data_IF_541415964494
#
_entry.id   IF_541415964494
#
_cell.length_a   1.000
_cell.length_b   1.000
_cell.length_c   1.000
_cell.angle_alpha   90.00
_cell.angle_beta   90.00
_cell.angle_gamma   90.00
#
_symmetry.space_group_name_H-M   'P 1'
#
loop_
_entity.id
_entity.type
_entity.pdbx_description
1 polymer ?
#
# COMPACT_ATOMS: atom_id res chain seq x y z
N UNK A 1 -27.90 -18.68 60.29
CA UNK A 1 -26.25 -17.90 60.38
C UNK A 1 -25.23 -18.65 59.46
N UNK A 2 -24.47 -19.82 59.30
CA UNK A 2 -24.26 -20.25 58.73
C UNK A 2 -23.94 -19.76 56.86
N UNK A 3 -25.01 -19.74 56.54
CA UNK A 3 -25.71 -19.59 55.28
C UNK A 3 -25.16 -18.00 54.65
N UNK A 4 -25.73 -17.06 55.89
CA UNK A 4 -25.66 -15.96 55.98
C UNK A 4 -24.15 -15.62 55.29
N UNK A 5 -22.94 -15.81 55.98
CA UNK A 5 -21.25 -15.97 56.19
C UNK A 5 -21.01 -16.50 54.79
N UNK A 6 -21.47 -17.41 54.11
CA UNK A 6 -21.54 -17.84 52.53
C UNK A 6 -21.63 -16.67 51.40
N UNK A 7 -23.01 -16.42 51.62
CA UNK A 7 -23.38 -15.28 50.92
C UNK A 7 -22.56 -13.96 50.84
N UNK A 8 -22.56 -13.78 51.92
CA UNK A 8 -21.66 -12.73 52.49
C UNK A 8 -20.38 -12.31 51.44
N UNK A 9 -19.68 -14.09 51.99
CA UNK A 9 -17.74 -13.72 51.01
C UNK A 9 -17.92 -14.49 49.92
N UNK A 10 -19.15 -14.75 48.81
CA UNK A 10 -19.07 -14.55 47.71
C UNK A 10 -19.56 -13.30 47.06
N UNK A 11 -20.36 -12.38 48.03
CA UNK A 11 -20.63 -10.69 47.67
C UNK A 11 -19.13 -10.29 47.85
N UNK A 12 -18.16 -10.65 48.61
CA UNK A 12 -16.71 -9.80 48.26
C UNK A 12 -15.86 -10.08 47.48
N UNK A 13 -15.94 -11.70 47.31
CA UNK A 13 -15.10 -12.42 45.98
C UNK A 13 -15.51 -11.39 44.69
N UNK A 14 -17.04 -11.54 44.20
CA UNK A 14 -17.52 -10.79 43.37
C UNK A 14 -17.60 -9.32 43.11
N UNK A 15 -17.06 -8.56 44.00
CA UNK A 15 -16.76 -6.92 44.33
C UNK A 15 -15.19 -7.24 44.21
N UNK A 16 -14.23 -7.50 44.10
CA UNK A 16 -12.86 -7.52 44.28
C UNK A 16 -12.61 -8.37 42.70
N UNK A 17 -13.21 -9.34 41.90
CA UNK A 17 -13.54 -9.71 40.82
C UNK A 17 -13.49 -8.85 39.70
N UNK A 18 -14.55 -7.59 40.18
CA UNK A 18 -15.05 -7.02 39.10
C UNK A 18 -14.22 -5.29 39.41
N UNK A 19 -13.30 -5.16 40.70
CA UNK A 19 -11.99 -4.39 40.87
C UNK A 19 -11.16 -4.17 40.23
N UNK A 20 -10.65 -5.32 39.74
CA UNK A 20 -9.75 -5.78 38.98
C UNK A 20 -9.34 -5.38 37.46
N UNK A 21 -10.51 -4.77 37.05
CA UNK A 21 -10.59 -3.86 35.95
C UNK A 21 -10.38 -2.62 36.43
N UNK A 22 -9.99 -1.84 37.23
CA UNK A 22 -10.10 -0.18 37.15
C UNK A 22 -9.82 0.23 35.60
N UNK A 23 -10.13 1.85 35.61
CA UNK A 23 -9.96 2.34 33.84
C UNK A 23 -8.63 2.30 33.88
N UNK A 24 -7.80 2.08 34.69
CA UNK A 24 -6.37 2.40 35.07
C UNK A 24 -5.94 0.79 34.14
N UNK A 25 -6.54 -0.16 33.72
CA UNK A 25 -6.07 -1.45 33.25
C UNK A 25 -7.02 -1.45 31.69
N UNK A 26 -7.64 -0.58 31.36
CA UNK A 26 -8.34 -0.31 30.08
C UNK A 26 -7.11 0.21 29.26
N UNK A 27 -6.64 -0.60 28.69
CA UNK A 27 -5.71 0.23 27.46
C UNK A 27 -5.98 1.48 27.04
N UNK A 28 -4.96 2.55 26.98
CA UNK A 28 -5.68 4.08 26.54
C UNK A 28 -6.47 3.93 25.39
N UNK A 29 -7.82 4.67 25.21
CA UNK A 29 -8.29 4.31 24.07
C UNK A 29 -7.74 5.06 22.96
N UNK A 30 -6.91 4.04 21.79
CA UNK A 30 -6.62 4.35 20.64
C UNK A 30 -7.05 5.65 20.12
N UNK A 31 -6.73 6.46 20.02
CA UNK A 31 -7.12 7.91 19.13
C UNK A 31 -6.68 7.16 17.81
N UNK A 32 -7.15 7.58 16.71
CA UNK A 32 -6.91 7.16 15.53
C UNK A 32 -6.87 8.45 14.77
N UNK A 33 -6.08 9.14 13.60
CA UNK A 33 -6.39 9.84 13.04
C UNK A 33 -7.34 10.53 12.36
N UNK A 34 -7.80 11.53 11.82
CA UNK A 34 -8.89 11.90 11.30
C UNK A 34 -9.22 11.37 9.77
N UNK A 35 -7.81 11.07 9.00
CA UNK A 35 -7.28 10.53 7.56
C UNK A 35 -6.25 9.17 7.63
N UNK A 36 -6.29 8.33 6.84
CA UNK A 36 -5.42 7.31 6.90
C UNK A 36 -3.79 8.31 6.29
N UNK A 37 -2.94 7.59 7.32
CA UNK A 37 -1.39 8.05 6.76
C UNK A 37 -1.01 7.33 5.32
N UNK A 38 -0.25 8.80 4.71
CA UNK A 38 0.18 7.69 3.90
C UNK A 38 1.74 7.20 4.02
N UNK A 39 1.92 6.17 2.82
CA UNK A 39 3.25 5.41 3.59
C UNK A 39 3.44 4.37 2.83
N UNK A 40 4.55 3.03 3.15
CA UNK A 40 4.58 1.90 2.62
C UNK A 40 4.45 0.81 3.38
N UNK A 41 3.89 -0.47 3.44
CA UNK A 41 4.41 -1.15 4.24
C UNK A 41 4.92 -3.08 4.23
N UNK A 42 5.67 -3.36 4.34
CA UNK A 42 6.27 -4.38 3.84
C UNK A 42 5.85 -5.74 4.80
N UNK A 43 5.39 -6.89 4.45
CA UNK A 43 5.26 -8.33 5.00
C UNK A 43 6.14 -8.46 5.90
N UNK A 44 5.90 -8.60 7.01
CA UNK A 44 6.62 -9.23 8.05
C UNK A 44 6.72 -10.85 7.87
N UNK A 45 7.72 -11.39 7.20
CA UNK A 45 7.82 -12.82 6.89
C UNK A 45 6.73 -14.19 6.44
N UNK A 46 6.13 -14.16 5.20
CA UNK A 46 4.82 -14.57 4.76
C UNK A 46 5.75 -16.11 4.66
N UNK A 47 4.96 -17.00 5.11
CA UNK A 47 5.20 -18.54 4.67
C UNK A 47 5.23 -19.42 3.40
N UNK A 48 4.64 -18.56 2.48
CA UNK A 48 4.94 -19.00 1.44
C UNK A 48 6.39 -17.85 0.45
N UNK A 49 7.06 -17.60 0.88
CA UNK A 49 8.28 -16.46 1.17
C UNK A 49 7.91 -15.18 -0.27
N UNK A 50 6.81 -15.14 -0.46
CA UNK A 50 6.10 -13.88 -1.14
C UNK A 50 6.49 -12.84 -0.43
N UNK A 51 7.14 -11.63 -0.66
CA UNK A 51 7.19 -10.50 -0.04
C UNK A 51 6.09 -9.37 -0.45
N UNK A 52 4.95 -8.72 0.50
CA UNK A 52 4.04 -8.01 0.27
C UNK A 52 4.84 -7.04 0.80
N UNK A 53 4.07 -5.83 -0.21
CA UNK A 53 4.22 -4.09 -0.40
C UNK A 53 2.76 -3.63 -0.23
N UNK A 54 2.40 -2.72 0.72
CA UNK A 54 0.78 -2.04 0.71
C UNK A 54 1.90 -0.60 0.86
N UNK A 55 1.15 -0.22 -0.56
CA UNK A 55 1.71 1.21 -0.59
C UNK A 55 0.29 2.12 -0.76
N UNK A 56 0.38 3.07 0.39
CA UNK A 56 -1.04 4.22 -0.14
C UNK A 56 -0.29 5.45 0.01
N UNK A 57 -0.61 6.30 -1.28
CA UNK A 57 -0.77 7.67 -1.92
C UNK A 57 -0.94 8.25 -2.33
N UNK A 58 -0.50 9.22 -2.78
CA UNK A 58 -1.65 10.75 -3.65
C UNK A 58 -1.56 10.56 -5.07
N UNK A 59 -2.80 10.44 -5.76
CA UNK A 59 -2.40 9.80 -7.06
C UNK A 59 -3.40 11.31 -7.93
N UNK A 60 -2.69 11.61 -8.64
CA UNK A 60 -3.39 13.31 -9.08
C UNK A 60 -3.50 12.68 -10.42
N UNK A 61 -4.93 12.99 -10.81
CA UNK A 61 -5.77 12.62 -12.59
C UNK A 61 -5.66 14.09 -12.51
N UNK A 62 -5.66 14.39 -14.63
CA UNK A 62 -6.09 15.53 -15.10
C UNK A 62 -7.18 15.07 -15.62
N UNK A 63 -8.33 15.78 -15.24
CA UNK A 63 -9.63 15.40 -15.73
C UNK A 63 -9.97 16.72 -16.92
N UNK A 64 -9.96 16.13 -18.33
CA UNK A 64 -10.12 17.24 -19.07
C UNK A 64 -11.31 17.71 -19.36
N UNK A 65 -11.41 19.39 -19.56
CA UNK A 65 -12.69 20.08 -19.81
C UNK A 65 -13.64 19.20 -20.55
N UNK A 66 -14.93 19.15 -19.87
CA UNK A 66 -15.72 18.71 -20.39
C UNK A 66 -16.63 19.85 -21.46
N UNK A 67 -16.07 20.63 -21.55
CA UNK A 67 -16.74 21.42 -23.21
C UNK A 67 -15.90 22.69 -23.29
N UNK A 68 -15.85 22.79 -24.55
CA UNK A 68 -14.73 23.59 -25.54
C UNK A 68 -14.79 25.31 -24.76
N UNK A 69 -13.86 25.61 -24.11
CA UNK A 69 -13.29 26.80 -23.63
C UNK A 69 -13.15 26.85 -21.87
N UNK A 70 -13.21 25.25 -21.31
CA UNK A 70 -13.47 25.14 -19.78
C UNK A 70 -12.17 25.02 -20.02
N UNK A 71 -11.19 25.14 -18.39
CA UNK A 71 -9.89 24.29 -18.28
C UNK A 71 -9.62 23.30 -17.44
N UNK A 72 -8.67 22.14 -18.09
CA UNK A 72 -8.67 21.18 -17.19
C UNK A 72 -8.58 21.18 -15.72
N UNK A 73 -9.17 20.69 -14.66
CA UNK A 73 -8.55 20.40 -13.53
C UNK A 73 -8.00 18.93 -13.06
N UNK A 74 -7.71 19.24 -11.93
CA UNK A 74 -6.38 18.13 -11.06
C UNK A 74 -7.42 17.54 -10.07
N UNK A 75 -7.77 16.38 -10.02
CA UNK A 75 -8.45 15.65 -9.13
C UNK A 75 -7.26 14.90 -8.26
N UNK A 76 -6.98 15.08 -6.93
CA UNK A 76 -6.58 14.55 -5.98
C UNK A 76 -6.91 13.34 -5.45
N UNK A 77 -6.86 12.03 -5.25
CA UNK A 77 -7.81 10.97 -4.78
C UNK A 77 -6.15 10.02 -4.14
N UNK A 78 -6.59 9.74 -2.44
CA UNK A 78 -5.96 8.55 -2.22
C UNK A 78 -5.64 7.50 -2.36
N UNK A 79 -4.93 6.49 -3.13
CA UNK A 79 -4.91 5.13 -3.67
C UNK A 79 -4.41 3.92 -2.88
N UNK A 80 -4.60 2.91 -2.96
CA UNK A 80 -3.39 1.84 -2.93
C UNK A 80 -2.75 0.79 -3.85
N UNK A 81 -1.88 0.61 -3.61
CA UNK A 81 -1.18 -0.10 -4.08
C UNK A 81 -0.78 -1.28 -3.54
N UNK A 82 -0.71 -2.71 -3.89
CA UNK A 82 -0.56 -3.69 -3.71
C UNK A 82 1.02 -4.45 -4.47
N UNK A 83 1.78 -4.18 -3.78
CA UNK A 83 2.72 -5.31 -4.81
C UNK A 83 3.47 -6.74 -4.21
N UNK A 84 3.29 -7.69 -4.86
CA UNK A 84 3.14 -9.47 -4.69
C UNK A 84 4.76 -9.71 -5.39
N UNK A 85 5.83 -9.94 -4.20
CA UNK A 85 7.27 -10.49 -5.30
C UNK A 85 7.39 -11.81 -4.53
N UNK A 86 8.31 -12.48 -5.33
CA UNK A 86 9.07 -14.20 -5.14
C UNK A 86 10.15 -13.78 -5.15
N UNK A 87 10.73 -12.44 -5.81
CA UNK A 87 12.11 -11.72 -5.55
C UNK A 87 12.85 -12.11 -6.99
N UNK A 88 12.19 -12.42 -8.28
CA UNK A 88 12.00 -12.63 -9.21
C UNK A 88 11.10 -11.65 -10.37
N UNK A 89 9.94 -11.95 -10.14
CA UNK A 89 9.05 -11.08 -10.17
C UNK A 89 8.09 -10.42 -9.28
N UNK A 90 7.47 -9.21 -9.83
CA UNK A 90 6.29 -8.81 -9.11
C UNK A 90 5.01 -8.92 -10.00
N UNK A 91 3.68 -9.02 -9.32
CA UNK A 91 2.43 -8.71 -9.40
C UNK A 91 2.17 -7.59 -8.76
N UNK A 92 1.30 -6.74 -9.29
CA UNK A 92 0.53 -5.24 -9.06
C UNK A 92 -1.03 -5.48 -9.02
N UNK A 93 -1.94 -5.11 -7.81
CA UNK A 93 -2.96 -4.89 -8.10
C UNK A 93 -2.59 -2.89 -8.07
N UNK A 94 -2.82 -2.37 -8.75
CA UNK A 94 -2.71 -0.83 -8.32
C UNK A 94 -3.99 0.01 -8.34
N UNK A 95 -4.16 0.99 -8.15
CA UNK A 95 -5.04 2.38 -7.89
C UNK A 95 -6.35 1.87 -7.40
N UNK A 96 -6.39 0.83 -6.31
CA UNK A 96 -7.64 0.71 -5.29
C UNK A 96 -7.89 1.79 -4.16
N UNK A 97 -9.59 1.75 -4.75
CA UNK A 97 -9.97 3.02 -4.15
C UNK A 97 -10.20 3.04 -2.71
N UNK A 98 -9.57 4.11 -1.81
CA UNK A 98 -9.77 3.78 -0.44
C UNK A 98 -10.39 4.00 0.80
N UNK A 99 -10.89 3.36 1.78
CA UNK A 99 -11.77 4.06 2.93
C UNK A 99 -11.05 3.66 3.93
N UNK A 100 -11.52 4.60 4.64
CA UNK A 100 -11.08 4.46 6.20
C UNK A 100 -11.77 5.15 7.53
N UNK A 101 -11.96 4.19 7.97
CA UNK A 101 -12.94 4.45 8.98
C UNK A 101 -11.94 4.68 10.82
N UNK A 102 -11.60 5.96 11.19
CA UNK A 102 -10.98 6.35 12.04
C UNK A 102 -11.51 6.27 13.47
N UNK A 103 -12.52 5.40 13.61
CA UNK A 103 -13.07 5.05 14.85
C UNK A 103 -12.59 3.94 15.53
N UNK A 104 -12.23 2.62 14.17
CA UNK A 104 -11.33 1.85 14.66
C UNK A 104 -10.12 2.03 14.16
N UNK A 105 -9.81 2.73 13.42
CA UNK A 105 -8.01 2.46 12.60
C UNK A 105 -8.21 1.83 11.85
N UNK A 106 -9.38 1.53 11.24
CA UNK A 106 -9.14 0.87 9.94
C UNK A 106 -9.45 1.45 8.28
N UNK A 107 -8.18 0.92 7.41
CA UNK A 107 -8.60 1.14 6.10
C UNK A 107 -9.22 -0.35 5.36
N UNK A 108 -9.84 -0.21 4.40
CA UNK A 108 -10.27 -1.33 3.14
C UNK A 108 -9.51 -0.20 1.75
N UNK A 109 -9.11 -1.39 1.18
CA UNK A 109 -8.57 -0.96 -0.45
C UNK A 109 -9.52 -1.93 -1.18
N UNK A 110 -10.31 -1.45 -2.11
CA UNK A 110 -10.66 -2.44 -3.21
C UNK A 110 -10.28 -1.61 -4.54
N UNK A 111 -9.81 -3.31 -4.94
CA UNK A 111 -9.38 -3.49 -6.68
C UNK A 111 -10.14 -4.19 -7.01
N UNK A 112 -10.82 -3.50 -8.24
CA UNK A 112 -11.59 -3.93 -9.03
C UNK A 112 -11.03 -4.49 -10.14
N UNK A 113 -9.26 -4.57 -10.23
CA UNK A 113 -8.50 -5.55 -11.52
C UNK A 113 -7.42 -5.76 -10.81
N UNK A 114 -6.94 -7.31 -10.71
CA UNK A 114 -5.94 -7.64 -10.36
C UNK A 114 -5.87 -8.67 -10.76
N UNK A 115 -3.65 -8.75 -11.11
CA UNK A 115 -3.33 -10.00 -11.36
C UNK A 115 -3.79 -11.58 -11.68
N UNK A 116 -4.69 -11.74 -10.59
CA UNK A 116 -5.70 -12.88 -10.31
C UNK A 116 -6.77 -12.54 -11.48
N UNK A 117 -7.11 -11.75 -11.85
CA UNK A 117 -8.63 -11.76 -12.93
C UNK A 117 -9.40 -11.59 -12.08
N UNK A 118 -9.69 -11.73 -10.65
CA UNK A 118 -10.58 -11.13 -9.78
C UNK A 118 -10.60 -9.76 -8.96
N UNK A 119 -11.76 -9.56 -8.39
CA UNK A 119 -11.45 -8.30 -7.69
C UNK A 119 -10.73 -8.75 -6.13
N UNK A 120 -10.56 -7.65 -5.76
CA UNK A 120 -10.11 -7.90 -4.36
C UNK A 120 -10.04 -7.00 -3.33
N UNK A 121 -10.15 -7.36 -2.11
CA UNK A 121 -10.59 -6.31 -0.88
C UNK A 121 -9.15 -6.49 -0.05
N UNK A 122 -8.90 -5.45 -0.09
CA UNK A 122 -7.48 -5.53 1.55
C UNK A 122 -7.99 -4.71 2.76
N UNK A 123 -7.96 -5.78 3.73
CA UNK A 123 -8.31 -5.08 4.80
C UNK A 123 -6.88 -4.68 5.41
N UNK A 124 -6.72 -3.02 5.99
CA UNK A 124 -5.56 -2.61 6.87
C UNK A 124 -6.22 -2.15 8.16
N UNK A 125 -5.62 -2.68 9.14
CA UNK A 125 -6.02 -2.63 10.43
C UNK A 125 -4.87 -2.45 11.30
N UNK A 126 -4.53 -0.66 12.01
CA UNK A 126 -3.55 -0.31 12.28
C UNK A 126 -3.54 -1.14 13.83
N UNK A 127 -2.16 -1.39 14.26
CA UNK A 127 -1.63 -2.32 15.54
C UNK A 127 -2.12 -1.14 16.72
N UNK A 128 -1.91 -1.15 17.75
CA UNK A 128 -1.91 -0.18 18.86
C UNK A 128 -0.59 0.67 18.81
N UNK A 129 0.64 0.19 18.15
CA UNK A 129 1.74 1.07 18.01
C UNK A 129 1.45 2.10 16.88
N UNK A 130 0.37 2.58 16.03
CA UNK A 130 -0.02 2.92 14.95
C UNK A 130 1.19 2.60 13.61
N UNK A 131 2.12 2.22 14.22
CA UNK A 131 3.36 2.14 12.79
C UNK A 131 3.28 0.85 12.22
N UNK A 132 2.74 -0.55 12.72
CA UNK A 132 2.73 -1.91 12.12
C UNK A 132 1.26 -1.80 11.81
N UNK A 133 0.88 -2.41 11.26
CA UNK A 133 -0.33 -2.89 10.36
C UNK A 133 -1.01 -4.02 10.29
N UNK A 134 -2.07 -4.80 10.63
CA UNK A 134 -2.44 -6.31 10.33
C UNK A 134 -3.02 -5.93 8.77
N UNK A 135 -2.49 -6.72 8.11
CA UNK A 135 -2.96 -6.91 6.49
C UNK A 135 -3.67 -8.16 6.47
N UNK A 136 -5.24 -7.96 5.64
CA UNK A 136 -6.18 -9.28 5.03
C UNK A 136 -6.20 -9.05 3.67
N UNK A 137 -5.69 -10.00 2.96
CA UNK A 137 -6.33 -10.18 1.34
C UNK A 137 -7.70 -11.23 0.93
N UNK A 138 -8.42 -10.33 0.77
CA UNK A 138 -9.89 -11.81 0.13
C UNK A 138 -9.88 -11.27 -1.26
N UNK A 139 -9.82 -12.23 -2.35
CA UNK A 139 -10.24 -12.10 -3.35
C UNK A 139 -11.85 -12.35 -3.56
N UNK A 140 -12.72 -11.86 -4.48
CA UNK A 140 -14.12 -12.17 -4.93
C UNK A 140 -14.54 -12.78 -5.86
N UNK A 141 -15.32 -14.01 -5.71
CA UNK A 141 -15.56 -14.78 -6.87
C UNK A 141 -17.67 -14.86 -7.24
N UNK A 142 -17.90 -14.31 -8.18
CA UNK A 142 -19.32 -15.04 -8.63
C UNK A 142 -19.65 -16.23 -8.89
N UNK A 143 -19.77 -17.31 -8.25
CA UNK A 143 -20.54 -18.27 -8.84
C UNK A 143 -22.07 -18.56 -8.57
N UNK A 144 -23.02 -18.65 -9.26
CA UNK A 144 -24.43 -18.61 -9.86
C UNK A 144 -24.83 -17.56 -8.99
N UNK A 145 -24.70 -16.28 -9.05
CA UNK A 145 -25.28 -15.34 -8.67
C UNK A 145 -24.53 -15.07 -7.11
N UNK A 146 -23.77 -15.72 -6.65
CA UNK A 146 -23.89 -15.75 -5.57
C UNK A 146 -22.59 -15.02 -5.53
N UNK A 147 -21.73 -13.81 -4.00
CA UNK A 147 -20.46 -13.19 -3.98
C UNK A 147 -20.13 -14.73 -3.07
N UNK A 148 -18.73 -15.34 -3.28
CA UNK A 148 -18.09 -15.45 -2.19
C UNK A 148 -16.70 -15.11 -1.63
N UNK A 149 -16.18 -14.65 -0.82
CA UNK A 149 -14.93 -13.85 -0.33
C UNK A 149 -14.09 -14.99 0.01
N UNK A 150 -12.80 -15.04 -0.48
CA UNK A 150 -12.00 -16.16 -0.26
C UNK A 150 -10.50 -15.49 0.14
N UNK A 151 -10.78 -15.52 1.55
CA UNK A 151 -8.95 -15.33 2.07
C UNK A 151 -7.79 -15.91 1.42
N UNK A 152 -6.91 -15.40 0.77
CA UNK A 152 -5.89 -15.46 0.11
C UNK A 152 -4.64 -15.62 1.20
N UNK A 153 -4.45 -14.40 2.07
CA UNK A 153 -3.13 -14.43 2.77
C UNK A 153 -3.48 -13.28 3.87
N UNK A 154 -2.97 -13.20 4.99
CA UNK A 154 -2.78 -12.50 6.37
C UNK A 154 -1.41 -12.55 6.69
N UNK A 155 -1.06 -11.10 6.93
CA UNK A 155 0.31 -11.42 7.28
C UNK A 155 0.04 -9.60 8.30
N UNK A 156 1.56 -9.11 9.53
CA UNK A 156 1.85 -8.23 9.70
C UNK A 156 2.76 -7.24 8.42
N UNK A 157 2.54 -5.33 8.60
CA UNK A 157 3.32 -4.92 7.97
C UNK A 157 4.34 -4.58 8.84
N UNK A 158 5.21 -4.07 8.25
CA UNK A 158 6.12 -2.67 8.82
C UNK A 158 6.65 -1.76 8.04
N UNK A 159 6.59 -0.66 8.53
CA UNK A 159 6.83 0.48 7.41
C UNK A 159 7.94 0.29 6.89
N UNK A 160 8.05 0.49 5.43
CA UNK A 160 9.21 0.44 4.73
C UNK A 160 9.18 1.93 4.11
N UNK A 161 10.73 2.24 3.96
CA UNK A 161 10.79 3.74 2.49
C UNK A 161 10.56 3.49 1.15
N UNK A 162 10.20 1.95 0.31
CA UNK A 162 10.44 1.77 -0.71
C UNK A 162 9.23 0.32 -1.13
N UNK A 163 9.10 -0.11 -2.46
CA UNK A 163 8.45 -1.13 -2.62
C UNK A 163 9.35 -2.12 -3.82
N UNK A 164 9.07 -3.23 -3.95
CA UNK A 164 9.43 -3.72 -5.43
C UNK A 164 9.23 -3.28 -6.56
N UNK A 165 9.87 -2.76 -7.25
CA UNK A 165 9.70 -1.71 -8.40
C UNK A 165 9.90 -2.74 -9.86
N UNK A 166 10.64 -3.71 -9.76
CA UNK A 166 11.12 -4.61 -10.72
C UNK A 166 9.97 -5.74 -10.93
N UNK A 167 10.03 -5.83 -12.41
CA UNK A 167 9.03 -7.40 -13.38
C UNK A 167 8.82 -7.32 -14.35
N UNK A 168 8.65 -8.27 -15.04
CA UNK A 168 8.26 -8.37 -16.65
C UNK A 168 6.54 -7.63 -16.99
N UNK A 169 5.95 -7.86 -16.03
CA UNK A 169 4.60 -6.79 -16.28
C UNK A 169 4.74 -5.51 -15.36
N UNK A 170 5.55 -5.07 -14.90
CA UNK A 170 5.67 -3.67 -14.71
C UNK A 170 6.39 -2.78 -15.04
N UNK A 171 5.37 -1.94 -15.63
CA UNK A 171 5.31 -0.21 -16.51
C UNK A 171 5.24 0.60 -15.22
N UNK A 172 6.37 1.89 -15.73
CA UNK A 172 5.93 3.15 -14.86
C UNK A 172 6.02 4.09 -15.36
N UNK A 173 5.02 4.97 -15.71
CA UNK A 173 4.90 5.73 -16.67
C UNK A 173 4.92 7.19 -16.04
N UNK A 174 5.41 8.34 -16.23
CA UNK A 174 5.20 9.88 -15.98
C UNK A 174 3.65 10.28 -16.45
N UNK A 175 2.95 11.36 -15.64
CA UNK A 175 1.60 11.47 -15.71
C UNK A 175 1.36 12.50 -17.06
N UNK A 176 2.34 13.17 -17.81
CA UNK A 176 2.09 13.66 -19.32
C UNK A 176 2.72 12.46 -19.94
N UNK A 177 3.02 11.11 -19.69
CA UNK A 177 3.39 9.60 -21.12
C UNK A 177 4.26 10.43 -21.98
N UNK A 178 5.20 10.91 -21.61
CA UNK A 178 6.18 11.42 -22.57
C UNK A 178 7.61 10.31 -21.90
N UNK A 179 7.62 9.85 -20.94
CA UNK A 179 8.40 8.82 -20.49
C UNK A 179 7.79 7.69 -19.69
N UNK A 180 8.19 6.06 -20.01
CA UNK A 180 7.86 4.67 -19.78
C UNK A 180 9.48 4.42 -19.24
N UNK A 181 9.45 3.60 -18.68
CA UNK A 181 10.18 2.72 -17.84
C UNK A 181 9.79 1.40 -17.04
N UNK A 182 10.73 0.07 -17.71
CA UNK A 182 10.23 -0.96 -16.97
C UNK A 182 11.47 -1.91 -16.25
N UNK A 183 11.70 -2.21 -15.35
CA UNK A 183 12.82 -2.01 -14.79
C UNK A 183 12.89 -3.96 -14.56
N UNK A 184 13.78 -4.51 -14.69
CA UNK A 184 13.98 -5.89 -14.65
C UNK A 184 14.87 -6.45 -13.73
N UNK A 185 14.68 -7.84 -13.60
CA UNK A 185 15.37 -8.18 -11.62
C UNK A 185 16.65 -8.55 -12.22
N UNK A 186 17.25 -7.96 -13.51
CA UNK A 186 18.98 -8.52 -13.39
C UNK A 186 19.58 -6.87 -13.49
N UNK A 187 18.87 -5.86 -13.18
CA UNK A 187 19.46 -4.48 -13.06
C UNK A 187 19.64 -4.06 -14.41
N UNK A 188 18.74 -4.42 -15.52
CA UNK A 188 18.60 -3.40 -16.39
C UNK A 188 17.26 -3.22 -16.44
N UNK A 189 16.90 -2.22 -17.46
CA UNK A 189 15.47 -1.37 -17.53
C UNK A 189 15.63 -1.35 -18.95
N UNK A 190 14.89 -1.47 -19.41
CA UNK A 190 13.82 -0.94 -21.01
C UNK A 190 12.96 0.37 -20.61
N UNK A 191 13.22 1.89 -21.22
CA UNK A 191 12.49 3.00 -21.33
C UNK A 191 11.82 2.94 -23.07
N UNK A 192 11.20 4.19 -22.50
CA UNK A 192 10.45 4.75 -24.01
C UNK A 192 10.52 5.94 -23.43
N UNK A 193 10.68 7.14 -24.49
CA UNK A 193 10.36 8.35 -25.24
C UNK A 193 10.16 8.86 -26.16
N UNK A 194 10.02 10.15 -26.28
CA UNK A 194 9.16 10.61 -27.96
C UNK A 194 10.67 10.39 -28.90
N UNK A 195 11.60 10.69 -28.44
CA UNK A 195 12.79 10.80 -28.84
C UNK A 195 13.33 9.35 -29.36
N UNK A 196 13.61 8.39 -28.17
CA UNK A 196 13.62 7.13 -28.23
C UNK A 196 12.89 6.11 -28.03
N UNK A 197 12.21 5.61 -29.41
CA UNK A 197 10.84 4.22 -28.91
C UNK A 197 10.94 3.50 -28.45
N UNK A 198 11.98 2.96 -28.36
CA UNK A 198 12.85 1.56 -27.78
C UNK A 198 14.38 1.91 -26.91
N UNK A 199 14.70 1.86 -25.50
CA UNK A 199 15.45 2.50 -25.16
C UNK A 199 16.33 0.85 -24.24
N UNK A 200 17.66 1.15 -23.78
CA UNK A 200 17.95 0.48 -22.93
C UNK A 200 18.45 0.74 -21.73
N UNK A 201 19.07 0.46 -20.61
CA UNK A 201 19.47 1.27 -20.10
C UNK A 201 19.82 0.28 -18.29
N UNK A 202 20.70 0.64 -17.76
CA UNK A 202 21.02 -0.15 -16.16
C UNK A 202 20.14 0.47 -15.04
N UNK A 203 20.26 0.15 -13.56
CA UNK A 203 20.05 1.02 -12.70
C UNK A 203 20.33 -0.53 -11.28
N UNK A 204 19.67 0.42 -10.31
CA UNK A 204 20.51 -0.30 -8.80
C UNK A 204 19.10 0.74 -8.22
N UNK A 205 18.53 -0.63 -7.03
CA UNK A 205 17.46 0.18 -5.88
C UNK A 205 17.63 -0.87 -4.87
N UNK A 206 17.86 -0.57 -3.77
CA UNK A 206 17.44 -0.77 -2.75
C UNK A 206 15.93 -0.77 -2.17
N UNK A 207 14.90 -1.84 -2.26
CA UNK A 207 13.55 -1.48 -1.51
C UNK A 207 13.48 -1.59 -0.19
N UNK A 208 14.40 -1.12 0.57
CA UNK A 208 14.33 -1.36 2.04
C UNK A 208 14.91 0.50 2.64
N UNK A 209 15.13 0.76 1.44
CA UNK A 209 15.94 2.19 2.03
C UNK A 209 14.85 3.19 0.58
N UNK A 210 14.52 2.57 -0.67
CA UNK A 210 13.25 3.36 -1.25
C UNK A 210 14.44 4.50 -2.40
N UNK A 211 15.58 3.96 -2.07
CA UNK A 211 16.79 4.79 -3.66
C UNK A 211 17.20 3.68 -4.07
N UNK A 212 17.67 4.45 -5.22
CA UNK A 212 18.56 3.99 -6.12
C UNK A 212 18.96 5.04 -7.64
N UNK A 213 19.32 4.33 -8.79
CA UNK A 213 19.83 5.37 -9.47
C UNK A 213 19.36 4.60 -11.19
N UNK A 214 18.94 5.44 -11.85
CA UNK A 214 18.90 4.80 -13.35
C UNK A 214 20.00 5.00 -14.20
N UNK A 215 20.85 4.90 -14.88
CA UNK A 215 21.50 5.21 -15.82
C UNK A 215 21.24 5.05 -17.64
N UNK A 216 20.85 5.63 -18.35
CA UNK A 216 19.88 5.30 -19.82
C UNK A 216 21.50 5.50 -21.00
N UNK A 217 21.12 4.82 -22.08
CA UNK A 217 22.11 4.28 -23.16
C UNK A 217 22.99 5.62 -23.52
N UNK A 218 22.31 6.82 -23.34
CA UNK A 218 23.18 8.55 -23.91
C UNK A 218 23.58 8.89 -22.53
N UNK A 219 23.57 8.09 -21.15
CA UNK A 219 24.83 8.68 -20.05
C UNK A 219 23.94 9.54 -18.94
N UNK A 220 22.42 9.60 -19.32
CA UNK A 220 22.16 9.98 -18.37
C UNK A 220 21.42 9.48 -17.43
N UNK A 221 21.71 10.06 -15.99
CA UNK A 221 21.36 9.58 -15.06
C UNK A 221 20.48 10.02 -13.91
N UNK A 222 19.67 9.24 -13.67
CA UNK A 222 18.14 9.92 -12.81
C UNK A 222 18.37 8.79 -11.22
N UNK A 223 18.17 9.86 -10.06
CA UNK A 223 18.18 9.10 -8.98
C UNK A 223 16.23 8.91 -8.48
N UNK A 224 16.82 7.21 -8.12
CA UNK A 224 15.31 6.67 -7.84
C UNK A 224 15.05 7.24 -6.26
N UNK A 225 13.60 7.69 -6.22
CA UNK A 225 13.10 7.98 -4.77
C UNK A 225 11.51 8.22 -4.66
N UNK A 226 10.78 8.33 -3.65
CA UNK A 226 9.95 8.82 -2.90
C UNK A 226 9.40 10.23 -2.82
N UNK A 227 8.78 10.85 -2.94
CA UNK A 227 8.17 12.04 -2.89
C UNK A 227 6.89 12.48 -1.65
N UNK A 228 6.57 13.16 -1.08
CA UNK A 228 6.11 13.19 0.06
C UNK A 228 4.55 12.72 -0.28
N UNK A 229 4.12 12.49 -1.30
CA UNK A 229 2.65 12.12 -2.22
C UNK A 229 3.14 10.48 -1.35
N UNK A 230 4.27 10.13 -1.22
CA UNK A 230 4.52 9.03 -1.29
C UNK A 230 4.19 7.44 -2.82
N UNK A 231 4.66 8.75 -4.11
CA UNK A 231 4.83 8.21 -5.49
C UNK A 231 6.02 8.41 -5.62
N UNK A 232 6.60 6.95 -6.53
CA UNK A 232 8.22 6.87 -6.91
C UNK A 232 8.52 8.42 -7.76
N UNK A 233 9.89 8.60 -7.75
CA UNK A 233 10.30 9.60 -8.44
C UNK A 233 11.84 9.36 -9.21
N UNK A 234 11.23 9.72 -10.57
CA UNK A 234 13.21 9.73 -11.09
C UNK A 234 13.77 11.35 -10.83
N UNK A 235 14.94 11.58 -10.60
CA UNK A 235 15.55 12.97 -10.17
C UNK A 235 16.62 13.23 -11.23
N UNK A 236 16.81 14.54 -11.94
CA UNK A 236 17.76 14.39 -12.80
C UNK A 236 18.17 16.17 -12.50
N UNK A 237 19.00 16.31 -11.24
CA UNK A 237 19.20 17.85 -10.98
C UNK A 237 18.08 18.56 -10.23
N UNK A 238 17.49 19.42 -11.05
CA UNK A 238 16.26 19.66 -10.67
C UNK A 238 14.81 19.64 -11.17
N UNK A 239 15.19 18.37 -12.26
CA UNK A 239 13.58 18.08 -13.09
C UNK A 239 13.72 17.01 -12.15
N UNK A 240 12.64 16.54 -11.53
CA UNK A 240 11.85 15.29 -10.95
C UNK A 240 10.60 14.75 -11.87
N UNK A 241 10.49 13.44 -12.36
CA UNK A 241 9.36 12.97 -12.80
C UNK A 241 8.51 12.31 -11.42
N UNK A 242 7.75 12.29 -11.65
CA UNK A 242 6.85 11.85 -10.94
C UNK A 242 6.03 10.53 -11.35
N UNK A 243 6.38 9.24 -11.19
CA UNK A 243 5.98 7.45 -12.10
C UNK A 243 4.97 7.19 -10.89
N UNK A 244 4.08 6.66 -12.05
CA UNK A 244 3.17 5.91 -11.44
C UNK A 244 3.01 4.13 -12.66
N UNK A 245 2.76 3.55 -10.95
CA UNK A 245 2.52 1.83 -11.84
C UNK A 245 0.96 2.21 -12.71
N UNK A 246 1.54 1.45 -14.23
CA UNK A 246 0.35 1.89 -15.65
C UNK A 246 -0.28 -0.30 -14.81
#
# INVERSE_FOLDING_TARGET
>A
MKQYISKLLMAVVAVWGLASCTDTDMPALTTYDAQESLGTWVSENTDDGTTYYVALSLKKTVVPAAEDGAQPTVKVDTVGTLYMTNGTDTYVAANGTLSYDAKVGMSTLDFANTPFRSPMHVYLARQTSKTRMSVQLFIYEVYQGKVYEQKLVAFNGIPSKGVAIAGESLFWGNADGTFYIQFNADGTCAYQTEAVPEGTGTYTYDAATGTGSVTLADGTTYTIGYNADNALTLTNGTTTMVMSCE
#
